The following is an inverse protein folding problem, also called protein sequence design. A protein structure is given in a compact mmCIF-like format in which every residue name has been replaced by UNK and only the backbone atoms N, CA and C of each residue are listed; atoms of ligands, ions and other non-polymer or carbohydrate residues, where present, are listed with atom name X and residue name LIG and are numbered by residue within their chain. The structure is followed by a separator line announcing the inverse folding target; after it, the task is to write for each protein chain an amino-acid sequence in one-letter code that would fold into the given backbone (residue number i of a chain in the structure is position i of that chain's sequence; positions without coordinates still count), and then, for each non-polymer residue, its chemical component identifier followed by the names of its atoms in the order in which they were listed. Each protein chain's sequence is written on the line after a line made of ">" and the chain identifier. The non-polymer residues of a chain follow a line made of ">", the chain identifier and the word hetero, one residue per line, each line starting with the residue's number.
data_IF_468882674752
#
_entry.id   IF_468882674752
#
_cell.length_a   1.000
_cell.length_b   1.000
_cell.length_c   1.000
_cell.angle_alpha   90.00
_cell.angle_beta   90.00
_cell.angle_gamma   90.00
#
_symmetry.space_group_name_H-M   'P 1'
#
loop_
_entity.id
_entity.type
_entity.pdbx_description
1 polymer ?
#
# COMPACT_ATOMS: atom_id res chain seq x y z
N UNK A 1 11.34 28.17 -13.22
CA UNK A 1 10.27 27.18 -13.04
C UNK A 1 9.81 26.62 -11.70
N UNK A 2 8.89 26.63 -10.83
CA UNK A 2 8.65 26.42 -9.44
C UNK A 2 8.99 24.84 -9.44
N UNK A 3 10.15 24.95 -8.61
CA UNK A 3 9.75 23.28 -8.52
C UNK A 3 9.08 22.63 -7.32
N UNK A 4 8.17 21.68 -7.78
CA UNK A 4 6.87 21.33 -6.94
C UNK A 4 7.35 20.79 -5.55
N UNK A 5 8.64 19.93 -5.79
CA UNK A 5 9.03 19.22 -4.83
C UNK A 5 10.17 19.60 -4.20
N UNK A 6 10.98 20.00 -3.14
CA UNK A 6 12.01 20.74 -2.22
C UNK A 6 11.83 20.24 -1.04
N UNK A 7 13.19 19.85 -0.78
CA UNK A 7 13.83 19.13 0.63
C UNK A 7 13.23 20.07 1.62
N UNK A 8 13.16 21.67 1.12
CA UNK A 8 13.47 22.71 2.33
C UNK A 8 11.80 23.53 2.29
N UNK A 9 10.59 22.53 1.65
CA UNK A 9 9.47 22.74 1.74
C UNK A 9 9.20 22.74 3.55
N UNK A 10 9.93 22.10 4.21
CA UNK A 10 9.65 21.42 5.34
C UNK A 10 9.71 23.24 6.53
N UNK A 11 10.96 23.87 5.58
CA UNK A 11 10.57 25.33 6.57
C UNK A 11 9.34 25.65 6.62
N UNK A 12 8.34 25.53 5.42
CA UNK A 12 7.02 26.01 5.63
C UNK A 12 6.26 25.36 7.23
N UNK A 13 6.76 24.66 7.55
CA UNK A 13 5.82 24.14 9.02
C UNK A 13 5.67 25.18 10.03
N UNK A 14 6.65 26.02 9.88
CA UNK A 14 6.58 27.40 10.85
C UNK A 14 5.55 27.92 10.51
N UNK A 15 4.68 28.27 9.28
CA UNK A 15 3.54 28.66 8.91
C UNK A 15 2.49 27.99 9.39
N UNK A 16 2.46 26.39 9.79
CA UNK A 16 1.31 26.05 10.02
C UNK A 16 1.27 26.17 11.88
N UNK A 17 2.79 26.01 12.34
CA UNK A 17 2.72 26.18 13.85
C UNK A 17 2.12 27.59 14.38
N UNK A 18 2.18 29.04 13.57
CA UNK A 18 1.86 30.23 13.76
C UNK A 18 0.26 30.43 13.14
N UNK A 19 -0.22 30.24 11.97
CA UNK A 19 -2.07 29.68 11.32
C UNK A 19 -2.43 28.69 12.30
N UNK A 20 -2.30 27.68 12.33
CA UNK A 20 -3.21 26.52 12.84
C UNK A 20 -2.25 25.40 13.85
N UNK A 21 -2.03 25.94 15.30
CA UNK A 21 -1.25 24.97 16.10
C UNK A 21 -1.87 23.71 16.30
N UNK A 22 -3.26 24.52 16.62
CA UNK A 22 -3.93 23.48 17.49
C UNK A 22 -4.04 21.95 16.24
N UNK A 23 -4.29 22.40 15.62
CA UNK A 23 -4.76 21.08 14.04
C UNK A 23 -2.89 20.08 14.04
N UNK A 24 -1.81 21.31 13.95
CA UNK A 24 -1.01 20.64 13.41
C UNK A 24 -0.67 19.90 14.83
N UNK A 25 -0.99 20.57 16.31
CA UNK A 25 -0.55 19.26 17.40
C UNK A 25 -1.59 18.24 16.99
N UNK A 26 -2.63 18.10 16.89
CA UNK A 26 -3.42 17.10 16.88
C UNK A 26 -3.04 16.08 15.80
N UNK A 27 -2.73 16.72 14.55
CA UNK A 27 -2.36 15.46 13.67
C UNK A 27 -0.70 15.11 13.97
N UNK A 28 0.29 15.25 14.78
CA UNK A 28 1.46 15.00 15.13
C UNK A 28 1.06 14.09 16.05
N UNK A 29 0.56 14.11 17.12
CA UNK A 29 0.05 13.06 18.33
C UNK A 29 -0.77 11.79 17.73
N UNK A 30 -1.29 12.32 16.53
CA UNK A 30 -2.09 11.35 16.05
C UNK A 30 -1.37 10.20 15.32
N UNK A 31 -0.58 11.22 14.39
CA UNK A 31 0.52 10.36 13.38
C UNK A 31 2.14 9.36 13.97
N UNK A 32 1.91 10.25 15.87
CA UNK A 32 2.67 10.00 15.90
C UNK A 32 2.15 8.48 16.94
N UNK A 33 1.26 7.94 17.40
CA UNK A 33 0.70 6.98 17.91
C UNK A 33 0.49 5.99 16.98
N UNK A 34 0.75 6.64 15.52
CA UNK A 34 0.20 4.99 14.10
C UNK A 34 1.70 4.76 14.59
N UNK A 35 2.74 5.60 14.17
CA UNK A 35 4.00 4.94 13.95
C UNK A 35 4.36 5.02 15.34
N UNK A 36 4.05 4.72 16.29
CA UNK A 36 4.54 4.22 17.40
C UNK A 36 5.75 2.83 17.43
N UNK A 37 7.11 3.32 18.09
CA UNK A 37 7.87 1.96 18.10
C UNK A 37 7.81 0.55 18.28
N UNK A 38 6.78 1.06 19.85
CA UNK A 38 6.16 -0.58 20.34
C UNK A 38 4.85 -0.15 20.87
N UNK A 39 3.91 -1.14 21.30
CA UNK A 39 2.83 -0.81 21.85
C UNK A 39 1.44 -1.55 20.70
N UNK A 40 1.72 -2.07 19.39
CA UNK A 40 0.90 -2.21 18.32
C UNK A 40 1.14 -3.67 17.73
N UNK A 41 -0.10 -4.47 17.97
CA UNK A 41 -0.34 -5.49 17.06
C UNK A 41 0.72 -5.91 15.32
N UNK A 42 0.52 -4.72 14.45
CA UNK A 42 1.40 -4.50 13.66
C UNK A 42 2.44 -4.12 13.95
N UNK A 43 3.89 -4.73 13.97
CA UNK A 43 5.26 -4.22 14.36
C UNK A 43 5.22 -3.18 13.76
N UNK A 44 6.53 -2.05 13.88
CA UNK A 44 6.36 -0.65 13.03
C UNK A 44 7.03 -0.73 11.87
N UNK A 45 8.20 -2.12 11.21
CA UNK A 45 8.55 -2.68 10.02
C UNK A 45 7.24 -2.62 9.09
N UNK A 46 6.12 -3.12 9.46
CA UNK A 46 5.24 -3.41 8.69
C UNK A 46 4.37 -2.85 8.63
N UNK A 47 4.02 -1.65 9.72
CA UNK A 47 2.96 -0.72 9.27
C UNK A 47 3.77 1.01 8.02
N UNK A 48 5.30 0.70 8.10
CA UNK A 48 6.28 1.81 7.81
C UNK A 48 6.18 1.03 5.84
N UNK A 49 6.01 -0.48 6.27
CA UNK A 49 5.81 -0.93 4.43
C UNK A 49 4.38 -0.31 4.22
N UNK A 50 3.64 -0.90 4.50
CA UNK A 50 1.89 -0.55 4.56
C UNK A 50 1.86 1.42 3.63
N UNK A 51 2.60 1.90 4.74
CA UNK A 51 2.65 3.39 4.42
C UNK A 51 3.55 3.62 3.00
N UNK A 52 4.69 2.89 3.00
CA UNK A 52 5.37 2.92 1.29
C UNK A 52 4.41 2.63 0.64
N UNK A 53 3.32 1.96 0.72
CA UNK A 53 2.29 0.92 -0.63
C UNK A 53 1.51 2.54 -0.62
N UNK A 54 0.96 2.86 0.22
CA UNK A 54 0.29 3.35 0.27
C UNK A 54 0.45 5.16 -0.35
N UNK A 55 2.01 5.72 -0.29
CA UNK A 55 2.53 6.85 -0.56
C UNK A 55 3.09 6.35 -2.32
N UNK A 56 3.04 5.37 -2.66
CA UNK A 56 3.32 4.82 -4.30
C UNK A 56 2.22 5.01 -5.05
N UNK A 57 0.53 4.54 -4.18
CA UNK A 57 -0.38 4.52 -4.88
C UNK A 57 -1.33 6.39 -4.81
N UNK A 58 -0.44 6.74 -3.85
CA UNK A 58 -1.27 8.22 -3.95
C UNK A 58 0.14 9.00 -4.63
N UNK A 59 1.44 8.79 -4.71
CA UNK A 59 2.33 9.03 -5.46
C UNK A 59 2.71 10.61 -4.48
N UNK A 60 2.75 10.10 -3.51
CA UNK A 60 3.08 11.22 -3.26
C UNK A 60 5.13 11.15 -2.69
N UNK A 61 5.46 11.93 -3.50
CA UNK A 61 7.11 12.36 -3.35
C UNK A 61 7.72 12.43 -1.53
N UNK A 62 7.07 13.22 -1.07
CA UNK A 62 7.43 13.42 0.48
C UNK A 62 7.19 12.13 1.39
N UNK A 63 6.10 10.91 0.92
CA UNK A 63 5.97 10.12 1.41
C UNK A 63 6.84 8.96 1.62
N UNK A 64 6.95 8.56 0.11
CA UNK A 64 7.79 8.05 -0.87
C UNK A 64 9.18 8.10 0.16
N UNK A 65 9.16 9.30 0.39
CA UNK A 65 11.24 9.41 1.15
C UNK A 65 11.19 8.91 2.30
N UNK A 66 9.99 9.96 2.95
CA UNK A 66 10.40 9.56 3.95
C UNK A 66 9.97 8.38 5.53
N UNK A 67 8.63 7.30 4.53
CA UNK A 67 8.16 6.51 5.11
C UNK A 67 9.59 5.07 4.66
N UNK A 68 9.85 5.37 3.25
CA UNK A 68 11.13 4.47 3.17
C UNK A 68 12.09 4.70 3.82
N UNK A 69 12.62 5.48 3.84
CA UNK A 69 13.32 5.37 4.78
C UNK A 69 13.31 5.40 6.45
N UNK A 70 12.24 5.57 6.83
CA UNK A 70 11.51 5.24 7.99
C UNK A 70 11.62 3.26 8.19
N UNK A 71 10.70 3.14 7.09
CA UNK A 71 10.92 1.55 7.15
C UNK A 71 12.32 0.48 6.85
N UNK A 72 13.17 1.19 6.67
CA UNK A 72 14.20 0.77 6.65
C UNK A 72 15.19 1.11 7.89
N UNK A 73 15.36 2.35 8.42
CA UNK A 73 15.11 2.41 10.04
C UNK A 73 14.75 1.42 10.91
N UNK A 74 13.22 0.74 10.55
CA UNK A 74 12.49 -0.32 11.24
C UNK A 74 12.96 -1.80 11.14
N UNK A 75 13.89 -2.12 10.37
CA UNK A 75 14.68 -3.19 9.95
C UNK A 75 13.92 -3.33 8.81
N UNK A 76 13.41 -2.98 7.64
CA UNK A 76 12.84 -3.31 6.15
C UNK A 76 14.53 -3.58 5.38
N UNK A 77 13.99 -4.90 4.76
CA UNK A 77 14.92 -4.99 3.47
C UNK A 77 14.95 -4.58 2.16
N UNK A 78 15.81 -4.42 1.03
CA UNK A 78 15.88 -4.00 0.11
C UNK A 78 14.69 -4.81 -0.64
N UNK A 79 14.60 -6.08 -0.43
CA UNK A 79 13.89 -7.01 -0.70
C UNK A 79 12.19 -6.42 -0.48
N UNK A 80 12.25 -6.83 0.65
CA UNK A 80 10.51 -6.05 1.26
C UNK A 80 9.97 -5.03 0.58
N UNK A 81 11.35 -3.69 0.44
CA UNK A 81 10.41 -2.41 0.13
C UNK A 81 10.07 -2.77 -1.96
N UNK A 82 10.73 -3.53 -2.32
CA UNK A 82 10.61 -3.93 -3.68
C UNK A 82 9.63 -4.74 -3.82
N UNK A 83 9.29 -5.52 -3.32
CA UNK A 83 7.59 -6.19 -2.78
C UNK A 83 6.22 -5.67 -2.54
N UNK A 84 6.80 -4.36 -1.70
CA UNK A 84 5.97 -3.65 -1.76
C UNK A 84 5.45 -2.70 -2.60
N UNK A 85 6.63 -2.45 -3.90
CA UNK A 85 6.34 -1.52 -4.87
C UNK A 85 5.30 -2.31 -5.81
N UNK A 86 5.69 -3.73 -5.80
CA UNK A 86 5.02 -4.41 -6.78
C UNK A 86 3.30 -4.89 -5.79
N UNK A 87 3.53 -5.31 -4.86
CA UNK A 87 1.59 -5.46 -3.94
C UNK A 87 1.14 -3.90 -4.36
N UNK A 88 1.85 -2.73 -4.36
CA UNK A 88 0.83 -1.71 -4.63
C UNK A 88 0.87 -1.23 -6.47
N UNK A 89 1.91 -2.35 -7.09
CA UNK A 89 0.97 -1.85 -8.45
C UNK A 89 0.09 -2.95 -8.99
N UNK A 90 0.32 -3.68 -8.27
CA UNK A 90 -0.68 -4.64 -8.75
C UNK A 90 -2.14 -4.29 -8.07
N UNK A 91 -2.15 -3.79 -7.05
CA UNK A 91 -3.55 -3.09 -6.63
C UNK A 91 -4.09 -1.92 -7.15
N UNK A 92 -3.10 -1.24 -8.01
CA UNK A 92 -3.61 0.22 -8.64
C UNK A 92 -4.06 -0.38 -10.22
N UNK A 93 -3.39 -1.61 -10.75
CA UNK A 93 -3.77 -2.40 -11.93
C UNK A 93 -5.13 -3.04 -11.93
N UNK A 94 -5.41 -3.58 -10.94
CA UNK A 94 -6.90 -4.00 -10.30
C UNK A 94 -7.78 -2.86 -10.23
N UNK A 95 -7.54 -1.88 -9.32
CA UNK A 95 -8.43 -1.02 -9.55
C UNK A 95 -8.52 -0.28 -11.12
N UNK A 96 -7.90 -0.25 -11.96
CA UNK A 96 -7.83 0.11 -13.12
C UNK A 96 -8.57 -0.27 -14.03
N UNK A 97 -9.10 -2.14 -13.85
CA UNK A 97 -9.78 -3.02 -14.26
C UNK A 97 -10.84 -2.80 -13.98
N UNK A 98 -11.05 -2.62 -12.86
CA UNK A 98 -12.65 -2.61 -12.13
C UNK A 98 -13.17 -1.43 -12.67
N UNK A 99 -12.46 -0.40 -12.38
CA UNK A 99 -13.33 0.59 -13.15
C UNK A 99 -13.09 0.76 -14.66
N UNK A 100 -12.54 0.14 -15.20
CA UNK A 100 -12.64 0.53 -16.57
C UNK A 100 -14.17 -0.97 -17.19
N UNK A 101 -14.03 -1.77 -16.40
CA UNK A 101 -15.68 -2.65 -16.60
C UNK A 101 -16.69 -1.70 -15.69
N UNK A 102 -16.75 -1.18 -15.08
CA UNK A 102 -17.73 -0.38 -14.81
C UNK A 102 -18.14 1.01 -15.90
N UNK A 103 -17.31 1.48 -16.60
CA UNK A 103 -16.71 2.83 -17.83
C UNK A 103 -17.70 1.97 -19.55
N UNK A 104 -17.34 0.80 -18.81
CA UNK A 104 -18.23 0.04 -20.20
C UNK A 104 -19.55 -0.29 -20.17
N UNK A 105 -19.52 -0.96 -18.45
CA UNK A 105 -21.05 -0.82 -18.40
C UNK A 105 -22.03 0.43 -18.29
N UNK A 106 -21.39 1.47 -17.84
CA UNK A 106 -22.14 3.37 -18.27
C UNK A 106 -22.20 3.40 -19.70
N UNK A 107 -21.15 2.95 -20.27
CA UNK A 107 -21.41 3.45 -21.37
C UNK A 107 -22.37 2.26 -22.91
N UNK A 108 -21.97 1.00 -22.24
CA UNK A 108 -22.86 0.13 -23.08
C UNK A 108 -24.37 0.77 -23.60
N UNK A 109 -24.96 1.38 -23.21
CA UNK A 109 -26.02 1.60 -23.93
C UNK A 109 -26.40 2.40 -24.70
N UNK A 110 -24.84 3.35 -25.24
CA UNK A 110 -24.68 4.23 -25.87
C UNK A 110 -24.19 3.57 -27.51
N UNK A 111 -23.85 2.41 -26.94
CA UNK A 111 -23.41 1.73 -28.41
C UNK A 111 -24.88 1.43 -29.51
N UNK A 112 -24.82 1.40 -30.52
CA UNK A 112 -25.95 0.73 -31.70
C UNK A 112 -26.18 -1.13 -30.93
N UNK A 113 -25.04 -1.49 -31.47
CA UNK A 113 -25.25 -3.05 -31.11
C UNK A 113 -25.31 -3.70 -29.52
N UNK A 114 -26.02 -2.88 -28.38
CA UNK A 114 -25.50 -3.31 -27.23
C UNK A 114 -26.92 -4.06 -26.63
N UNK A 115 -27.04 -4.96 -27.24
CA UNK A 115 -28.16 -6.19 -27.43
C UNK A 115 -27.88 -7.66 -27.23
N UNK A 116 -26.72 -8.24 -28.42
CA UNK A 116 -26.15 -8.92 -28.46
C UNK A 116 -25.75 -10.00 -27.14
N UNK A 117 -25.05 -8.94 -26.37
CA UNK A 117 -23.87 -10.38 -25.42
C UNK A 117 -24.52 -9.99 -24.27
N UNK A 118 -25.51 -9.88 -23.87
CA UNK A 118 -25.01 -9.33 -22.37
C UNK A 118 -25.63 -10.50 -20.95
N UNK A 119 -25.72 -11.24 -21.70
CA UNK A 119 -25.71 -13.06 -20.78
C UNK A 119 -24.71 -13.99 -20.92
N UNK A 120 -23.80 -13.59 -19.71
CA UNK A 120 -22.71 -14.49 -19.74
C UNK A 120 -21.55 -14.11 -19.51
N UNK A 121 -20.80 -13.82 -18.82
CA UNK A 121 -19.54 -14.74 -18.11
C UNK A 121 -18.85 -13.73 -16.88
N UNK A 122 -19.68 -14.17 -15.31
CA UNK A 122 -18.89 -13.55 -14.14
C UNK A 122 -18.05 -14.80 -14.08
N UNK A 123 -16.91 -14.93 -14.49
CA UNK A 123 -15.78 -15.54 -14.72
C UNK A 123 -14.85 -14.70 -13.55
N UNK A 124 -14.83 -15.97 -12.48
CA UNK A 124 -14.10 -14.92 -10.99
C UNK A 124 -12.42 -14.68 -11.46
N UNK A 125 -12.35 -13.22 -11.56
CA UNK A 125 -10.66 -12.82 -11.45
C UNK A 125 -9.66 -13.65 -10.94
N UNK A 126 -9.15 -14.23 -12.26
CA UNK A 126 -7.96 -15.30 -12.27
C UNK A 126 -7.02 -15.22 -11.11
N UNK A 127 -6.94 -15.74 -9.67
CA UNK A 127 -6.30 -15.44 -9.23
C UNK A 127 -4.99 -15.96 -9.75
N UNK A 128 -3.87 -15.29 -9.69
CA UNK A 128 -2.74 -15.58 -10.26
C UNK A 128 -2.13 -16.88 -9.46
N UNK A 129 -1.92 -17.92 -10.16
CA UNK A 129 -1.46 -19.03 -9.18
C UNK A 129 -0.49 -18.86 -8.65
N UNK A 130 0.14 -19.19 -7.83
CA UNK A 130 1.44 -18.74 -7.12
C UNK A 130 2.13 -19.44 -7.76
N UNK A 131 3.56 -19.28 -8.23
CA UNK A 131 4.60 -19.69 -8.60
C UNK A 131 4.86 -21.26 -8.09
N UNK A 132 4.82 -21.78 -9.20
CA UNK A 132 5.02 -23.15 -8.29
C UNK A 132 6.87 -23.14 -7.57
N UNK A 133 6.30 -23.50 -5.95
CA UNK A 133 7.51 -23.46 -5.21
C UNK A 133 8.53 -24.33 -5.69
N UNK A 134 10.02 -24.40 -6.44
CA UNK A 134 10.70 -25.53 -6.32
C UNK A 134 10.99 -26.16 -4.71
N UNK A 135 10.50 -27.54 -4.95
CA UNK A 135 10.60 -28.71 -4.29
C UNK A 135 11.39 -28.19 -2.92
N UNK A 136 11.05 -27.74 -1.49
CA UNK A 136 11.59 -28.02 -0.93
C UNK A 136 11.38 -29.57 0.29
N UNK A 137 12.53 -30.24 0.37
CA UNK A 137 11.84 -31.53 1.54
C UNK A 137 11.10 -30.93 2.64
N UNK A 138 10.44 -31.60 3.08
CA UNK A 138 9.28 -31.69 4.48
C UNK A 138 10.66 -31.77 5.72
N UNK A 139 10.44 -30.61 6.23
CA UNK A 139 11.18 -30.39 7.86
C UNK A 139 10.04 -30.82 8.30
N UNK A 140 10.32 -32.50 9.16
CA UNK A 140 9.52 -32.93 10.10
C UNK A 140 9.92 -32.01 11.48
N UNK A 141 9.09 -31.37 12.41
CA UNK A 141 9.43 -30.82 13.30
C UNK A 141 8.34 -31.79 14.41
N UNK A 142 9.19 -32.51 15.26
CA UNK A 142 8.50 -33.88 15.86
C UNK A 142 8.71 -32.86 17.08
N UNK A 143 7.27 -32.37 17.75
CA UNK A 143 6.88 -32.24 19.20
C UNK A 143 6.96 -32.90 19.78
N UNK A 144 7.58 -33.21 20.68
CA UNK A 144 7.77 -34.22 21.85
C UNK A 144 7.05 -33.82 23.02
N UNK A 145 5.70 -34.60 23.26
CA UNK A 145 5.23 -34.01 23.91
C UNK A 145 6.15 -34.51 25.39
N UNK A 146 6.10 -33.81 26.68
CA UNK A 146 6.36 -33.94 27.64
C UNK A 146 5.16 -35.33 28.83
N UNK A 147 5.80 -36.43 28.61
CA UNK A 147 4.61 -37.33 29.96
C UNK A 147 5.35 -36.75 30.92
N UNK A 148 4.52 -36.31 31.90
CA UNK A 148 4.13 -36.85 33.33
C UNK A 148 4.30 -35.61 33.90
#
# INVERSE_FOLDING_TARGET
>A
MTSYFDTDDKRYTRLYKSETPDILAAFNDFNSAVFAPDDREIPLKYRELIAVAVAITTQCAYCIDGHSAAAVRAGATRAELAETAWVAAALKAGGAFAHGRLALKLTDPLFEDAGADAETDAAPIPSAAPPAQPGGAPHVHTVAQPVA
#
